data_IF_824127202456
#
_entry.id   IF_824127202456
#
_cell.length_a   1.000
_cell.length_b   1.000
_cell.length_c   1.000
_cell.angle_alpha   90.00
_cell.angle_beta   90.00
_cell.angle_gamma   90.00
#
_symmetry.space_group_name_H-M   'P 1'
#
loop_
_entity.id
_entity.type
_entity.pdbx_description
1 polymer ?
#
# COMPACT_ATOMS: atom_id res chain seq x y z
N UNK A 1 -26.76 23.54 10.28
CA UNK A 1 -25.96 22.26 10.49
C UNK A 1 -26.01 21.17 9.72
N UNK A 2 -24.92 20.48 9.05
CA UNK A 2 -25.09 19.81 7.82
C UNK A 2 -24.77 18.81 9.25
N UNK A 3 -25.76 17.36 8.82
CA UNK A 3 -25.72 16.33 9.44
C UNK A 3 -24.33 15.65 9.18
N UNK A 4 -23.60 15.43 10.29
CA UNK A 4 -22.18 14.17 10.24
C UNK A 4 -23.15 13.31 10.45
N UNK A 5 -22.75 11.99 10.02
CA UNK A 5 -22.80 10.77 10.32
C UNK A 5 -22.41 10.39 11.09
N UNK A 6 -22.77 10.51 12.42
CA UNK A 6 -22.51 9.56 13.92
C UNK A 6 -21.56 8.34 13.44
N UNK A 7 -20.65 7.56 14.43
CA UNK A 7 -20.62 6.36 14.08
C UNK A 7 -20.28 5.92 15.57
N UNK A 8 -20.90 4.87 15.63
CA UNK A 8 -21.17 3.55 16.76
C UNK A 8 -22.66 3.13 17.03
N UNK A 9 -22.85 2.67 17.72
CA UNK A 9 -24.04 2.14 18.53
C UNK A 9 -25.73 3.11 18.24
N UNK A 10 -26.11 2.70 17.53
CA UNK A 10 -27.59 3.28 17.66
C UNK A 10 -28.34 2.67 18.83
N UNK A 11 -27.99 2.90 19.93
CA UNK A 11 -28.85 3.14 20.89
C UNK A 11 -28.25 3.61 21.83
N UNK A 12 -28.04 4.98 21.54
CA UNK A 12 -28.34 6.36 22.16
C UNK A 12 -30.08 6.19 22.70
N UNK A 13 -29.95 6.46 24.12
CA UNK A 13 -30.12 7.36 25.05
C UNK A 13 -29.40 8.22 25.77
N UNK A 14 -28.94 9.67 24.72
CA UNK A 14 -28.47 10.34 25.24
C UNK A 14 -29.55 11.11 26.40
N UNK A 15 -30.55 10.85 27.30
CA UNK A 15 -31.74 11.25 27.71
C UNK A 15 -30.55 11.41 29.05
N UNK A 16 -30.53 13.21 29.34
CA UNK A 16 -29.78 13.76 30.29
C UNK A 16 -31.39 13.77 31.22
N UNK A 17 -31.67 12.40 31.55
CA UNK A 17 -32.50 12.42 32.76
C UNK A 17 -31.87 12.38 33.64
N UNK A 18 -32.01 12.82 35.14
CA UNK A 18 -31.41 12.56 36.56
C UNK A 18 -31.28 11.19 35.98
N UNK A 19 -30.62 10.52 36.73
CA UNK A 19 -30.08 8.66 36.41
C UNK A 19 -30.57 8.70 37.69
N UNK A 20 -32.11 8.03 37.93
CA UNK A 20 -32.67 7.43 38.64
C UNK A 20 -33.83 8.80 39.26
N UNK A 21 -34.88 8.44 39.29
CA UNK A 21 -36.01 8.01 40.57
C UNK A 21 -37.17 7.23 40.39
N UNK A 22 -37.70 6.65 41.40
CA UNK A 22 -38.24 6.88 42.18
C UNK A 22 -37.12 6.41 43.56
N UNK A 23 -37.02 7.44 44.75
CA UNK A 23 -36.90 7.29 45.99
C UNK A 23 -37.77 5.80 46.38
N UNK A 24 -36.85 5.24 47.07
CA UNK A 24 -37.43 4.20 48.07
C UNK A 24 -35.63 3.08 48.46
N UNK A 25 -35.46 3.47 49.80
CA UNK A 25 -34.78 3.00 50.54
C UNK A 25 -33.49 1.55 49.72
N UNK A 26 -32.21 2.77 49.96
CA UNK A 26 -30.96 1.96 50.78
C UNK A 26 -30.33 1.01 49.77
N UNK A 27 -29.99 1.44 48.58
CA UNK A 27 -29.23 0.87 47.46
C UNK A 27 -28.37 2.47 46.76
N UNK A 28 -26.77 2.57 46.44
CA UNK A 28 -25.97 3.26 45.90
C UNK A 28 -26.52 3.55 44.24
N UNK A 29 -27.76 3.55 43.68
CA UNK A 29 -28.50 4.29 42.49
C UNK A 29 -26.88 5.72 42.76
N UNK A 30 -26.27 5.73 41.04
CA UNK A 30 -25.31 6.97 40.63
C UNK A 30 -26.17 8.01 40.38
N UNK A 31 -26.58 9.07 41.95
CA UNK A 31 -27.26 10.22 41.78
C UNK A 31 -26.30 11.38 41.21
N UNK A 32 -27.54 12.04 40.36
CA UNK A 32 -26.92 12.96 38.91
C UNK A 32 -27.05 13.14 37.42
N UNK A 33 -26.17 13.92 37.06
CA UNK A 33 -27.00 13.90 35.92
C UNK A 33 -25.47 12.85 34.61
N UNK A 34 -25.79 12.02 33.65
CA UNK A 34 -24.81 11.35 33.30
C UNK A 34 -24.96 10.59 32.14
N UNK A 35 -24.40 9.67 31.94
CA UNK A 35 -24.85 9.01 30.73
C UNK A 35 -25.42 6.87 31.12
N UNK A 36 -26.34 6.71 30.22
CA UNK A 36 -26.50 5.92 30.13
C UNK A 36 -26.59 5.19 28.52
N UNK A 37 -25.93 3.94 29.14
CA UNK A 37 -25.99 2.94 28.11
C UNK A 37 -26.54 1.79 27.96
N UNK A 38 -27.69 0.78 27.22
CA UNK A 38 -28.04 -0.45 27.10
C UNK A 38 -26.98 -1.52 25.97
N UNK A 39 -26.32 -2.26 26.59
CA UNK A 39 -25.52 -3.22 26.00
C UNK A 39 -26.36 -4.28 25.67
N UNK A 40 -26.07 -4.93 24.30
CA UNK A 40 -26.05 -6.60 24.11
C UNK A 40 -25.77 -7.36 24.75
N UNK A 41 -26.49 -8.52 25.14
CA UNK A 41 -26.17 -9.70 25.56
C UNK A 41 -24.38 -10.16 25.49
N UNK A 42 -23.51 -10.62 26.29
CA UNK A 42 -22.54 -11.03 26.03
C UNK A 42 -21.61 -10.08 25.88
N UNK A 43 -22.09 -8.81 26.13
CA UNK A 43 -20.81 -7.53 26.69
C UNK A 43 -20.01 -7.70 27.68
N UNK A 44 -19.05 -7.63 28.27
CA UNK A 44 -18.60 -7.81 29.71
C UNK A 44 -17.69 -6.15 29.89
N UNK A 45 -18.21 -6.31 31.15
CA UNK A 45 -17.57 -4.55 31.44
C UNK A 45 -16.21 -5.06 32.21
N UNK A 46 -15.22 -4.28 31.78
CA UNK A 46 -14.02 -4.65 32.91
C UNK A 46 -13.13 -3.05 33.12
N UNK A 47 -13.85 -2.95 34.13
CA UNK A 47 -13.75 -1.74 34.88
C UNK A 47 -11.92 -0.74 35.07
N UNK A 48 -12.30 -0.24 34.44
CA UNK A 48 -10.53 0.94 33.91
C UNK A 48 -9.74 1.02 35.59
N UNK A 49 -8.87 1.29 35.83
CA UNK A 49 -8.03 1.73 37.60
C UNK A 49 -8.74 2.60 37.48
N UNK A 50 -8.81 3.27 38.52
CA UNK A 50 -9.22 4.89 38.96
C UNK A 50 -8.21 5.61 39.17
N UNK A 51 -8.58 6.45 37.79
CA UNK A 51 -7.37 7.13 37.34
C UNK A 51 -8.47 8.74 37.31
N UNK A 52 -7.83 9.90 37.60
CA UNK A 52 -8.35 11.06 37.92
C UNK A 52 -8.71 11.59 36.15
N UNK A 53 -9.91 12.24 36.45
CA UNK A 53 -10.87 12.32 35.08
C UNK A 53 -11.78 11.46 34.37
N UNK A 54 -11.17 9.71 34.51
CA UNK A 54 -11.80 8.97 33.98
C UNK A 54 -12.96 7.88 35.38
N UNK A 55 -14.56 8.11 34.80
CA UNK A 55 -15.40 8.12 35.29
C UNK A 55 -15.64 6.62 34.80
N UNK A 56 -15.53 5.53 35.63
CA UNK A 56 -16.03 4.33 35.54
C UNK A 56 -17.66 4.17 35.47
N UNK A 57 -18.08 2.85 34.62
CA UNK A 57 -19.63 2.54 34.60
C UNK A 57 -19.90 1.81 35.62
N UNK A 58 -21.03 2.36 36.10
CA UNK A 58 -21.49 1.23 37.18
C UNK A 58 -22.53 0.71 36.48
N UNK A 59 -22.99 -0.53 36.89
CA UNK A 59 -24.23 -1.10 36.30
C UNK A 59 -25.24 -0.94 36.83
N UNK A 60 -26.22 -0.71 36.22
CA UNK A 60 -27.79 -0.56 37.30
C UNK A 60 -28.23 -1.04 37.69
N UNK A 61 -28.64 -1.40 38.93
CA UNK A 61 -29.49 -2.28 39.58
C UNK A 61 -30.68 -2.85 39.08
N UNK A 62 -31.15 -4.37 39.03
CA UNK A 62 -31.71 -5.04 38.30
C UNK A 62 -31.69 -4.97 36.81
N UNK A 63 -30.82 -4.40 36.16
CA UNK A 63 -30.42 -4.45 34.61
C UNK A 63 -30.14 -5.52 34.21
N UNK A 64 -29.52 -7.22 35.27
CA UNK A 64 -29.09 -8.02 34.88
C UNK A 64 -27.78 -7.70 33.98
N UNK A 65 -26.92 -7.18 34.18
CA UNK A 65 -25.86 -7.05 33.21
C UNK A 65 -25.59 -5.99 32.23
N UNK A 66 -27.31 -5.50 31.57
CA UNK A 66 -27.51 -4.69 30.24
C UNK A 66 -27.61 -3.40 30.52
N UNK A 67 -27.53 -2.70 31.33
CA UNK A 67 -27.60 -1.33 31.46
C UNK A 67 -26.72 -0.64 32.38
N UNK A 68 -25.83 -0.14 32.18
CA UNK A 68 -24.44 0.74 32.39
C UNK A 68 -24.56 2.31 32.70
N UNK A 69 -24.53 2.64 33.36
CA UNK A 69 -24.55 4.16 34.05
C UNK A 69 -23.19 5.31 34.08
N UNK A 70 -22.95 6.10 33.36
CA UNK A 70 -21.45 6.88 34.22
C UNK A 70 -22.24 8.06 34.94
N UNK A 71 -22.19 8.40 35.80
CA UNK A 71 -22.17 9.56 36.16
C UNK A 71 -21.03 10.69 36.04
N UNK A 72 -21.99 11.66 35.96
CA UNK A 72 -21.40 13.38 35.38
C UNK A 72 -21.35 14.17 36.64
N UNK A 73 -20.22 14.39 37.22
CA UNK A 73 -19.82 15.25 38.39
C UNK A 73 -20.50 16.69 38.38
N UNK A 74 -21.02 17.34 37.61
CA UNK A 74 -21.86 18.41 36.86
C UNK A 74 -23.29 18.62 37.02
N UNK A 75 -23.55 19.73 37.81
CA UNK A 75 -25.59 19.60 37.88
C UNK A 75 -25.93 19.96 36.31
N UNK A 76 -24.96 20.50 35.38
CA UNK A 76 -24.82 21.28 34.18
C UNK A 76 -25.07 20.20 33.16
N UNK A 77 -25.91 20.09 32.14
CA UNK A 77 -25.85 19.39 30.74
C UNK A 77 -24.47 20.20 30.09
N UNK A 78 -23.12 19.37 30.03
CA UNK A 78 -22.23 19.92 29.32
C UNK A 78 -22.47 19.82 27.81
N UNK A 79 -21.34 20.97 27.18
CA UNK A 79 -21.20 21.04 26.12
C UNK A 79 -20.43 19.78 25.70
N UNK A 80 -20.68 18.84 24.25
CA UNK A 80 -19.60 18.08 24.00
C UNK A 80 -19.38 18.35 22.11
N UNK A 81 -18.12 18.25 21.63
CA UNK A 81 -17.52 17.63 20.75
C UNK A 81 -17.15 16.63 20.49
N UNK A 82 -16.91 15.63 19.44
CA UNK A 82 -16.58 15.00 18.77
C UNK A 82 -14.93 15.23 17.96
N UNK A 83 -14.16 14.35 18.28
CA UNK A 83 -13.03 14.68 17.26
C UNK A 83 -13.61 14.45 15.68
N UNK A 84 -14.53 14.25 15.64
CA UNK A 84 -15.03 14.02 14.02
C UNK A 84 -16.21 15.54 13.77
N UNK A 85 -16.38 16.03 14.45
CA UNK A 85 -17.01 17.89 14.83
C UNK A 85 -16.18 18.72 14.85
N UNK A 86 -15.47 18.56 15.56
CA UNK A 86 -14.16 19.57 14.99
C UNK A 86 -13.23 19.42 13.62
N UNK A 87 -13.24 17.80 13.25
CA UNK A 87 -13.08 18.02 11.66
C UNK A 87 -13.58 18.44 10.90
N UNK A 88 -15.05 18.30 10.66
CA UNK A 88 -15.99 19.12 10.25
C UNK A 88 -16.03 20.39 10.18
N UNK A 89 -15.74 21.23 11.53
CA UNK A 89 -15.81 22.58 11.53
C UNK A 89 -14.44 22.94 10.37
N UNK A 90 -13.37 22.30 10.92
CA UNK A 90 -12.37 22.95 10.13
C UNK A 90 -11.82 22.78 8.56
N UNK A 91 -12.44 21.28 8.55
CA UNK A 91 -11.77 21.26 7.06
C UNK A 91 -12.62 22.18 5.68
N UNK A 92 -13.47 23.05 6.20
CA UNK A 92 -14.41 23.49 4.66
C UNK A 92 -13.50 24.63 5.31
N UNK A 93 -13.05 25.27 6.01
CA UNK A 93 -12.31 26.62 6.41
C UNK A 93 -10.68 26.28 5.85
N UNK A 94 -10.09 25.57 5.64
CA UNK A 94 -8.54 25.32 5.54
C UNK A 94 -8.04 26.64 4.49
N UNK A 95 -8.40 27.20 3.44
CA UNK A 95 -8.14 28.52 2.90
C UNK A 95 -8.01 29.71 3.69
N UNK A 96 -9.23 29.50 4.67
CA UNK A 96 -9.41 30.99 5.11
C UNK A 96 -8.74 30.62 7.09
N UNK A 97 -8.11 29.58 7.39
CA UNK A 97 -7.36 29.58 8.71
C UNK A 97 -5.74 29.91 8.90
N UNK A 98 -5.86 30.35 10.28
CA UNK A 98 -4.85 31.24 10.50
C UNK A 98 -4.15 30.53 11.79
N UNK A 99 -2.66 30.94 12.00
CA UNK A 99 -1.76 30.51 13.42
C UNK A 99 -2.58 30.07 14.55
N UNK A 100 -3.06 31.39 14.87
CA UNK A 100 -3.62 31.77 16.32
C UNK A 100 -5.20 31.70 16.07
N UNK A 101 -6.03 30.76 15.06
CA UNK A 101 -6.89 30.30 15.00
C UNK A 101 -7.85 29.43 16.39
N UNK A 102 -8.75 29.97 17.27
CA UNK A 102 -8.99 29.28 18.72
C UNK A 102 -9.64 28.08 18.29
N UNK A 103 -9.76 27.29 16.89
CA UNK A 103 -10.33 26.06 16.86
C UNK A 103 -9.39 25.08 16.53
N UNK A 104 -8.31 25.66 15.87
CA UNK A 104 -6.88 25.10 15.71
C UNK A 104 -6.45 24.56 17.38
N UNK A 105 -6.33 26.06 17.98
CA UNK A 105 -5.58 25.52 18.90
C UNK A 105 -6.64 24.40 20.13
N UNK A 106 -8.15 25.01 19.81
CA UNK A 106 -9.18 23.41 20.41
C UNK A 106 -9.14 22.25 19.96
N UNK A 107 -8.24 22.20 18.90
CA UNK A 107 -8.20 20.45 17.94
C UNK A 107 -7.13 20.19 18.75
N UNK A 108 -5.79 20.83 19.05
CA UNK A 108 -4.30 20.45 19.30
C UNK A 108 -4.93 20.18 20.99
N UNK A 109 -5.33 20.60 21.47
CA UNK A 109 -5.71 20.72 23.02
C UNK A 109 -6.80 19.38 23.21
N UNK A 110 -7.40 19.56 22.38
CA UNK A 110 -8.71 17.76 22.66
C UNK A 110 -7.79 16.69 22.01
N UNK A 111 -6.97 16.54 21.05
CA UNK A 111 -5.78 15.22 20.45
C UNK A 111 -4.89 15.33 21.80
N UNK A 112 -4.23 16.27 22.73
CA UNK A 112 -2.92 15.99 23.28
C UNK A 112 -3.90 15.43 24.87
N UNK A 113 -4.94 16.02 25.46
CA UNK A 113 -5.79 15.85 26.45
C UNK A 113 -6.69 14.37 26.24
N UNK A 114 -7.06 13.44 25.32
CA UNK A 114 -7.18 12.20 24.71
C UNK A 114 -6.08 11.75 24.95
N UNK A 115 -4.74 11.89 24.50
CA UNK A 115 -3.84 11.04 24.89
C UNK A 115 -2.82 11.11 26.11
N UNK A 116 -2.96 11.67 26.84
CA UNK A 116 -2.90 12.32 28.52
C UNK A 116 -4.04 11.71 29.35
N UNK A 117 -4.88 11.34 29.01
CA UNK A 117 -5.60 10.55 30.01
C UNK A 117 -5.27 8.71 29.77
N UNK A 118 -5.16 8.64 28.19
CA UNK A 118 -4.54 6.97 28.07
C UNK A 118 -3.64 6.96 28.46
N UNK A 119 -2.56 7.64 29.30
CA UNK A 119 -1.30 7.66 29.55
C UNK A 119 -1.20 7.43 31.17
N UNK A 120 -2.43 8.13 31.83
CA UNK A 120 -2.42 7.91 33.01
C UNK A 120 -3.20 6.63 32.98
N UNK A 121 -4.13 6.40 32.44
CA UNK A 121 -4.87 4.93 32.36
C UNK A 121 -3.73 3.54 32.20
N UNK A 122 -2.79 3.84 31.49
CA UNK A 122 -1.66 2.96 31.41
C UNK A 122 -0.73 3.10 32.57
N UNK A 123 -0.24 4.16 33.11
CA UNK A 123 0.37 3.85 34.24
C UNK A 123 -0.32 3.18 35.28
N UNK A 124 -1.76 3.66 35.60
CA UNK A 124 -2.20 2.62 36.23
C UNK A 124 -2.54 1.00 36.22
N UNK A 125 -1.88 0.68 35.27
CA UNK A 125 -2.15 -0.62 34.66
C UNK A 125 -3.38 -1.10 34.22
N UNK A 126 -3.87 0.50 32.95
CA UNK A 126 -5.18 -0.26 32.56
C UNK A 126 -4.90 -0.48 31.13
N UNK A 127 -5.74 -0.52 30.36
CA UNK A 127 -5.69 -0.22 28.76
C UNK A 127 -7.21 0.18 28.26
N UNK A 128 -7.14 0.79 27.07
CA UNK A 128 -8.32 1.59 26.74
C UNK A 128 -9.29 0.31 26.29
N UNK A 129 -8.95 -0.49 25.57
CA UNK A 129 -10.12 -1.39 24.89
C UNK A 129 -10.41 -1.12 23.82
N UNK A 130 -11.59 -0.93 23.66
CA UNK A 130 -12.21 -0.08 22.43
C UNK A 130 -12.45 0.97 22.41
N UNK A 131 -12.13 1.90 21.55
CA UNK A 131 -12.06 3.32 21.60
C UNK A 131 -12.71 3.81 19.84
N UNK A 132 -12.90 4.49 19.24
CA UNK A 132 -13.72 4.82 18.29
C UNK A 132 -13.86 6.57 18.35
N UNK A 133 -13.42 7.10 16.72
CA UNK A 133 -13.64 8.51 16.99
C UNK A 133 -14.66 9.39 17.29
N UNK A 134 -15.81 8.61 17.48
CA UNK A 134 -17.48 9.42 17.75
C UNK A 134 -17.68 9.32 19.45
N UNK A 135 -16.80 7.88 19.48
CA UNK A 135 -16.78 7.62 21.19
C UNK A 135 -15.76 8.54 22.10
N UNK A 136 -14.80 9.08 21.97
CA UNK A 136 -14.25 10.03 22.74
C UNK A 136 -15.27 11.94 22.79
N UNK A 137 -15.76 11.65 23.59
CA UNK A 137 -16.61 13.21 24.20
C UNK A 137 -15.16 14.17 24.79
N UNK A 138 -15.09 15.43 24.07
CA UNK A 138 -14.78 16.36 24.61
C UNK A 138 -15.08 17.63 25.35
N UNK A 139 -15.71 17.76 26.42
CA UNK A 139 -16.02 18.76 27.50
C UNK A 139 -15.08 19.49 27.89
N UNK A 140 -15.23 21.10 28.17
CA UNK A 140 -15.24 21.90 29.15
C UNK A 140 -15.84 21.71 30.31
N UNK A 141 -15.23 21.50 31.73
CA UNK A 141 -15.51 21.64 32.98
C UNK A 141 -15.97 22.89 33.36
N UNK A 142 -16.82 23.13 34.61
CA UNK A 142 -16.58 24.52 35.14
C UNK A 142 -15.99 25.11 35.39
N UNK A 143 -14.46 24.96 35.94
CA UNK A 143 -13.30 25.66 35.97
C UNK A 143 -12.50 26.30 34.53
N UNK A 144 -13.54 25.56 33.57
CA UNK A 144 -12.29 25.72 32.30
C UNK A 144 -11.59 24.48 31.85
N UNK A 145 -11.50 23.82 32.36
CA UNK A 145 -10.47 22.65 32.02
C UNK A 145 -11.12 21.55 30.91
N UNK A 146 -10.51 21.56 29.92
CA UNK A 146 -10.61 20.30 28.74
C UNK A 146 -10.77 19.05 29.47
N UNK A 147 -11.90 18.46 29.32
CA UNK A 147 -11.94 16.99 29.56
C UNK A 147 -12.19 16.00 28.67
N UNK A 148 -11.60 14.77 28.38
CA UNK A 148 -11.63 14.09 27.46
C UNK A 148 -12.52 12.55 28.00
N UNK A 149 -13.72 12.54 27.78
CA UNK A 149 -14.65 11.55 27.51
C UNK A 149 -14.48 10.29 27.34
N UNK A 150 -14.24 8.47 27.79
CA UNK A 150 -14.23 7.76 26.42
C UNK A 150 -15.28 6.47 27.06
N UNK A 151 -16.48 6.70 26.72
CA UNK A 151 -17.43 6.27 27.12
C UNK A 151 -17.83 4.46 26.98
N UNK A 152 -16.83 3.89 25.82
CA UNK A 152 -16.53 2.77 25.57
C UNK A 152 -15.44 1.91 26.61
N UNK A 153 -14.90 2.41 27.52
CA UNK A 153 -13.40 2.24 28.21
C UNK A 153 -13.74 1.01 28.67
N UNK A 154 -12.91 0.12 28.26
CA UNK A 154 -13.26 -1.37 29.06
C UNK A 154 -14.32 -2.49 28.97
N UNK A 155 -14.97 -1.90 27.78
CA UNK A 155 -16.44 -2.67 27.47
C UNK A 155 -15.80 -3.78 26.06
N UNK A 156 -16.24 -5.19 26.69
CA UNK A 156 -15.18 -5.96 25.49
C UNK A 156 -16.33 -7.23 25.14
N UNK A 157 -16.68 -7.81 23.92
CA UNK A 157 -17.56 -8.86 23.94
C UNK A 157 -17.04 -10.38 24.05
N UNK A 158 -17.65 -11.35 25.04
CA UNK A 158 -16.94 -12.41 24.50
C UNK A 158 -18.27 -13.76 24.25
N UNK A 159 -17.44 -13.92 22.52
CA UNK A 159 -18.11 -14.89 21.81
C UNK A 159 -18.72 -15.98 22.12
N UNK A 160 -17.53 -16.58 23.58
CA UNK A 160 -17.81 -18.31 24.35
C UNK A 160 -19.09 -18.02 25.00
N UNK A 161 -19.68 -16.89 25.37
CA UNK A 161 -21.22 -16.68 25.60
C UNK A 161 -22.57 -17.03 24.74
N UNK A 162 -21.97 -17.51 23.45
CA UNK A 162 -22.95 -17.82 22.44
C UNK A 162 -23.93 -16.81 21.97
N UNK A 163 -23.12 -15.55 21.71
CA UNK A 163 -23.88 -14.37 21.13
C UNK A 163 -22.76 -13.36 19.94
N UNK A 164 -23.59 -13.08 19.31
CA UNK A 164 -23.11 -12.70 18.29
C UNK A 164 -21.94 -11.24 18.46
N UNK A 165 -21.03 -10.87 17.36
CA UNK A 165 -20.54 -9.49 17.22
C UNK A 165 -21.45 -9.00 17.47
N UNK A 166 -21.40 -7.45 18.53
CA UNK A 166 -21.72 -6.97 18.67
C UNK A 166 -22.17 -6.08 17.23
N UNK A 167 -23.55 -5.24 16.88
CA UNK A 167 -23.73 -4.44 15.36
C UNK A 167 -22.98 -3.12 15.35
N UNK A 168 -22.64 -2.55 16.48
CA UNK A 168 -21.87 -1.64 16.80
C UNK A 168 -20.62 -1.93 16.19
N UNK A 169 -20.23 -3.01 16.03
CA UNK A 169 -18.67 -3.42 16.32
C UNK A 169 -19.12 -3.68 14.39
N UNK A 170 -19.50 -4.07 13.95
CA UNK A 170 -19.62 -4.38 12.76
C UNK A 170 -19.75 -3.69 11.45
N UNK A 171 -19.16 -2.34 11.77
CA UNK A 171 -18.96 -1.65 10.64
C UNK A 171 -17.47 -1.18 9.92
N UNK A 172 -18.10 -1.09 8.76
CA UNK A 172 -16.62 -1.20 7.39
C UNK A 172 -15.62 -0.29 8.12
N UNK A 173 -16.16 1.00 9.24
CA UNK A 173 -15.26 2.45 9.62
C UNK A 173 -14.59 2.30 10.71
N UNK A 174 -14.91 0.67 11.56
CA UNK A 174 -13.85 -0.05 12.56
C UNK A 174 -12.78 -0.58 11.93
N UNK A 175 -12.73 -1.24 10.60
CA UNK A 175 -12.22 -1.46 9.60
C UNK A 175 -10.58 -0.65 9.77
N UNK A 176 -10.63 0.39 9.91
CA UNK A 176 -9.77 2.14 9.78
C UNK A 176 -8.96 1.93 11.21
N UNK A 177 -9.46 1.78 11.83
CA UNK A 177 -9.26 1.68 13.42
C UNK A 177 -8.63 0.25 14.24
N UNK A 178 -9.07 -0.88 13.95
CA UNK A 178 -8.22 -2.00 14.21
C UNK A 178 -7.22 -2.63 12.71
N UNK A 179 -6.27 -2.59 13.57
CA UNK A 179 -5.36 -3.37 12.76
C UNK A 179 -5.39 -4.83 12.24
N UNK A 180 -5.90 -5.56 13.02
CA UNK A 180 -6.31 -7.06 13.04
C UNK A 180 -7.96 -7.21 12.87
N UNK A 181 -8.62 -6.25 12.71
CA UNK A 181 -10.16 -6.38 12.41
C UNK A 181 -10.10 -6.03 14.29
N UNK A 182 -11.38 -5.54 14.55
CA UNK A 182 -12.01 -5.78 15.80
C UNK A 182 -12.50 -6.91 16.55
N UNK A 183 -12.35 -8.06 15.60
CA UNK A 183 -12.82 -9.18 16.43
C UNK A 183 -11.21 -9.74 16.90
N UNK A 184 -10.39 -9.93 16.23
CA UNK A 184 -9.04 -10.08 16.58
C UNK A 184 -8.26 -9.09 17.96
N UNK A 185 -8.81 -8.12 18.01
CA UNK A 185 -8.38 -7.09 19.10
C UNK A 185 -9.21 -7.91 20.21
N UNK A 186 -10.34 -7.55 19.91
CA UNK A 186 -11.10 -8.22 21.13
C UNK A 186 -10.93 -9.69 21.86
N UNK A 187 -10.08 -10.53 21.22
CA UNK A 187 -9.83 -11.82 21.48
C UNK A 187 -9.23 -11.54 21.80
N UNK A 188 -7.77 -10.93 22.10
CA UNK A 188 -6.50 -10.35 22.82
C UNK A 188 -6.88 -9.42 24.35
N UNK A 189 -8.21 -8.83 24.16
CA UNK A 189 -8.08 -7.99 25.46
C UNK A 189 -8.96 -9.14 26.11
N UNK A 190 -9.98 -9.87 25.86
CA UNK A 190 -10.12 -11.02 26.63
C UNK A 190 -9.55 -11.80 27.01
N UNK A 191 -8.19 -12.49 26.44
CA UNK A 191 -7.29 -12.90 27.25
C UNK A 191 -6.17 -12.29 28.05
N UNK A 192 -6.16 -11.40 27.88
CA UNK A 192 -5.97 -10.31 28.82
C UNK A 192 -6.45 -10.14 29.84
N UNK A 193 -7.75 -10.03 29.94
CA UNK A 193 -8.69 -9.93 31.23
C UNK A 193 -9.10 -11.22 31.59
N UNK A 194 -9.05 -12.25 31.30
CA UNK A 194 -9.37 -13.48 31.79
C UNK A 194 -7.83 -13.93 32.40
N UNK A 195 -6.45 -14.15 31.81
CA UNK A 195 -5.31 -14.46 32.46
C UNK A 195 -4.53 -13.64 34.06
N UNK A 196 -5.55 -11.95 33.55
CA UNK A 196 -5.46 -11.27 34.74
C UNK A 196 -6.23 -11.72 35.74
N UNK A 197 -7.57 -11.95 35.58
CA UNK A 197 -8.60 -12.90 36.78
C UNK A 197 -8.27 -14.15 37.54
N UNK A 198 -7.52 -14.92 36.33
CA UNK A 198 -6.56 -15.85 36.93
C UNK A 198 -5.23 -16.29 37.75
N UNK A 199 -5.31 -14.82 37.77
CA UNK A 199 -4.18 -14.78 38.79
C UNK A 199 -2.62 -14.67 38.14
N UNK A 200 -2.34 -15.10 36.32
CA UNK A 200 -1.14 -14.92 35.67
C UNK A 200 -0.42 -14.27 35.59
N UNK A 201 0.67 -14.21 35.73
CA UNK A 201 1.87 -12.98 34.89
C UNK A 201 1.26 -12.47 33.16
N UNK A 202 0.77 -10.87 33.65
CA UNK A 202 0.10 -10.63 32.29
C UNK A 202 0.56 -9.27 32.08
N UNK A 203 2.25 -9.34 32.03
CA UNK A 203 3.22 -8.10 31.51
C UNK A 203 3.27 -7.65 30.50
N UNK A 204 3.85 -9.30 29.87
CA UNK A 204 3.98 -9.01 28.40
C UNK A 204 2.70 -8.65 27.34
N UNK A 205 1.17 -9.62 27.69
CA UNK A 205 0.26 -8.97 27.56
C UNK A 205 -0.43 -7.77 27.04
N UNK A 206 -0.29 -6.87 28.61
CA UNK A 206 -0.49 -5.66 29.12
C UNK A 206 0.49 -5.48 28.16
N UNK A 207 1.65 -5.09 27.91
CA UNK A 207 2.37 -4.13 27.21
C UNK A 207 1.78 -3.90 25.25
N UNK A 208 1.84 -5.37 24.94
CA UNK A 208 1.49 -5.62 23.70
C UNK A 208 -0.20 -4.82 23.76
N UNK A 209 -0.84 -5.00 24.74
CA UNK A 209 -2.22 -4.74 24.58
C UNK A 209 -2.11 -2.93 24.34
N UNK A 210 -1.17 -2.73 25.31
CA UNK A 210 -1.53 -0.84 25.70
C UNK A 210 -0.33 -0.59 24.36
N UNK A 211 0.53 -0.86 23.60
CA UNK A 211 1.46 -0.53 22.32
C UNK A 211 -0.17 -0.43 21.07
N UNK A 212 -0.65 -1.44 21.67
CA UNK A 212 -1.51 -1.58 20.52
C UNK A 212 -2.90 -0.35 20.33
N UNK A 213 -2.92 0.37 22.03
CA UNK A 213 -3.67 1.15 22.08
C UNK A 213 -2.84 2.57 21.42
N UNK A 214 -1.92 2.54 21.56
CA UNK A 214 -1.26 3.71 21.12
C UNK A 214 -1.40 3.96 19.22
N UNK A 215 -1.36 2.73 19.15
CA UNK A 215 -1.69 2.71 17.33
C UNK A 215 -3.09 3.10 16.92
N UNK A 216 -4.04 2.74 18.11
CA UNK A 216 -5.39 2.95 18.29
C UNK A 216 -5.61 4.09 18.18
N UNK A 217 -5.05 5.64 18.54
CA UNK A 217 -5.36 6.35 19.13
C UNK A 217 -4.37 7.03 18.23
N UNK A 218 -3.24 6.72 17.59
CA UNK A 218 -2.44 7.27 16.60
C UNK A 218 -3.52 7.19 15.00
N UNK A 219 -4.31 6.41 14.77
CA UNK A 219 -5.21 6.03 13.96
C UNK A 219 -6.36 7.35 14.07
N UNK A 220 -6.77 7.42 15.52
CA UNK A 220 -7.98 8.40 15.79
C UNK A 220 -7.60 9.55 15.32
N UNK A 221 -6.40 10.22 15.98
CA UNK A 221 -5.48 11.36 15.36
C UNK A 221 -5.69 11.49 13.81
N UNK A 222 -4.96 10.52 12.52
CA UNK A 222 -5.29 10.27 11.52
C UNK A 222 -6.14 11.00 10.98
N UNK A 223 -7.43 9.92 11.43
CA UNK A 223 -8.80 10.32 10.50
C UNK A 223 -9.40 11.81 11.13
N UNK A 224 -9.02 12.20 12.35
CA UNK A 224 -9.43 13.57 12.76
C UNK A 224 -8.89 14.37 11.97
N UNK A 225 -7.74 14.28 11.35
CA UNK A 225 -6.44 15.31 10.62
C UNK A 225 -7.52 14.95 9.34
N UNK A 226 -7.61 14.15 8.14
CA UNK A 226 -7.42 13.59 7.06
C UNK A 226 -9.07 13.98 6.53
N UNK A 227 -9.74 12.93 7.57
CA UNK A 227 -11.10 12.96 7.55
C UNK A 227 -11.21 11.61 7.46
N UNK A 228 -12.24 11.02 7.49
CA UNK A 228 -12.63 9.37 7.37
C UNK A 228 -12.46 9.04 5.82
N UNK A 229 -12.81 9.53 4.52
CA UNK A 229 -13.52 9.21 3.76
C UNK A 229 -12.13 9.48 2.81
N UNK A 230 -11.73 10.27 3.06
CA UNK A 230 -9.99 10.45 2.54
C UNK A 230 -8.88 9.54 2.99
N UNK A 231 -9.18 8.97 4.23
CA UNK A 231 -8.44 7.77 4.80
C UNK A 231 -8.91 6.66 3.98
N UNK A 232 -10.11 6.67 4.21
CA UNK A 232 -10.49 5.19 2.79
C UNK A 232 -9.65 5.22 1.32
N UNK A 233 -9.79 6.56 1.12
CA UNK A 233 -9.17 6.49 -0.47
C UNK A 233 -7.54 6.38 -0.19
N UNK A 234 -6.63 6.71 0.76
CA UNK A 234 -5.81 6.03 0.76
C UNK A 234 -5.39 4.94 0.67
N UNK A 235 -6.30 4.18 1.65
CA UNK A 235 -5.80 2.49 2.16
C UNK A 235 -6.54 1.67 1.05
N UNK A 236 -7.89 1.65 0.59
CA UNK A 236 -9.28 1.11 -0.54
C UNK A 236 -9.31 0.43 0.60
N UNK A 237 -10.59 -0.46 -0.19
CA UNK A 237 -11.52 -0.93 0.56
C UNK A 237 -10.70 -2.69 1.40
N UNK A 238 -11.25 -2.71 2.45
CA UNK A 238 -10.75 -3.60 3.09
C UNK A 238 -9.89 -3.70 3.36
N UNK A 239 -9.10 -3.84 4.90
CA UNK A 239 -7.88 -4.32 5.52
C UNK A 239 -6.94 -3.74 5.44
N UNK A 240 -6.67 -2.33 4.78
CA UNK A 240 -5.51 -2.33 3.74
C UNK A 240 -4.53 -0.87 5.02
N UNK A 241 -5.42 -0.47 6.26
CA UNK A 241 -5.21 0.34 6.94
C UNK A 241 -3.55 -0.29 7.40
N UNK A 242 -3.54 -1.58 7.88
CA UNK A 242 -2.28 -2.01 8.11
C UNK A 242 -0.76 -1.55 7.17
N UNK A 243 -1.47 -0.68 6.03
CA UNK A 243 -0.73 0.05 5.49
C UNK A 243 -0.65 1.72 4.83
N UNK A 244 -1.28 2.47 5.97
CA UNK A 244 -1.01 3.63 5.73
C UNK A 244 0.91 3.81 5.65
N UNK A 245 1.03 4.39 5.14
CA UNK A 245 2.77 4.57 4.80
C UNK A 245 2.70 5.93 5.18
N UNK A 246 3.72 6.32 5.36
CA UNK A 246 4.23 7.66 5.65
C UNK A 246 4.18 8.45 4.00
N UNK A 247 5.14 9.32 3.51
CA UNK A 247 4.92 10.33 2.06
C UNK A 247 4.46 9.71 1.32
N UNK A 248 4.34 8.62 0.91
CA UNK A 248 4.32 7.88 -0.59
C UNK A 248 3.11 7.30 -0.78
N UNK A 249 2.09 7.65 -0.04
CA UNK A 249 0.65 7.67 -0.16
C UNK A 249 -0.18 8.17 0.46
N UNK A 250 0.22 9.38 0.95
CA UNK A 250 -0.72 10.67 1.83
C UNK A 250 0.42 12.15 0.93
N UNK A 251 -0.53 11.84 -0.52
CA UNK A 251 0.53 12.96 -1.37
C UNK A 251 -0.31 14.19 -1.32
N UNK A 252 -1.01 14.73 -0.55
CA UNK A 252 -1.67 16.03 -0.97
C UNK A 252 -1.68 16.82 0.63
N UNK A 253 -1.11 16.22 1.46
CA UNK A 253 -0.95 17.07 3.30
C UNK A 253 0.57 17.23 3.07
N UNK A 254 1.80 16.26 2.84
CA UNK A 254 2.73 16.62 3.13
C UNK A 254 3.28 17.08 4.08
N UNK A 255 2.48 17.22 5.78
CA UNK A 255 2.47 17.68 6.87
C UNK A 255 3.81 16.95 8.03
N UNK A 256 4.64 17.71 8.46
CA UNK A 256 5.57 16.93 9.08
C UNK A 256 4.62 15.88 10.48
N UNK A 257 3.53 16.37 10.88
CA UNK A 257 2.89 15.25 11.42
C UNK A 257 3.14 13.68 11.19
N UNK A 258 2.81 13.38 9.83
CA UNK A 258 2.78 12.40 9.32
C UNK A 258 3.70 11.53 9.14
N UNK A 259 5.18 12.25 9.17
CA UNK A 259 6.21 11.43 9.29
C UNK A 259 7.01 11.40 10.46
N UNK A 260 6.77 12.50 11.60
CA UNK A 260 7.33 12.78 12.94
C UNK A 260 6.51 11.96 13.65
N UNK A 261 5.66 11.58 13.55
CA UNK A 261 4.44 11.81 14.81
C UNK A 261 3.34 10.10 14.14
N UNK A 262 2.73 10.08 12.82
CA UNK A 262 1.29 9.09 12.44
C UNK A 262 2.41 8.13 12.22
N UNK A 263 3.33 8.17 11.09
CA UNK A 263 4.09 6.71 10.70
C UNK A 263 4.89 6.50 11.05
N UNK A 264 5.67 7.18 12.37
CA UNK A 264 6.61 5.97 13.51
C UNK A 264 5.29 5.35 14.65
N UNK A 265 4.67 6.12 15.01
CA UNK A 265 3.68 5.49 16.13
C UNK A 265 2.79 3.96 15.52
N UNK A 266 2.59 4.40 14.03
CA UNK A 266 2.10 2.93 13.36
C UNK A 266 2.78 1.55 13.27
N UNK A 267 4.03 2.09 12.94
CA UNK A 267 5.17 0.81 13.04
C UNK A 267 5.80 0.65 14.35
N UNK A 268 5.21 1.17 15.88
CA UNK A 268 5.61 0.76 16.77
C UNK A 268 7.04 1.77 17.33
N UNK A 269 7.19 2.54 16.47
CA UNK A 269 9.07 2.89 16.98
C UNK A 269 8.28 4.29 18.22
N UNK A 270 7.32 4.79 18.47
CA UNK A 270 6.64 5.41 19.13
C UNK A 270 5.89 4.38 20.41
N UNK A 271 6.38 3.58 21.23
CA UNK A 271 6.18 2.90 22.35
C UNK A 271 4.95 2.93 23.17
N UNK A 272 4.60 4.36 23.37
CA UNK A 272 3.79 5.14 25.00
C UNK A 272 3.58 5.86 24.39
N UNK A 273 2.27 5.86 25.40
CA UNK A 273 1.00 7.29 24.56
C UNK A 273 1.83 8.54 25.74
N UNK A 274 2.71 8.93 26.81
CA UNK A 274 3.54 9.55 26.74
C UNK A 274 4.38 10.32 25.90
N UNK A 275 5.31 8.97 25.33
CA UNK A 275 6.02 9.22 23.84
C UNK A 275 4.94 10.08 22.92
N UNK A 276 3.90 9.40 23.14
CA UNK A 276 2.77 10.31 21.22
C UNK A 276 2.61 11.58 22.47
N UNK A 277 2.33 11.53 23.57
CA UNK A 277 2.20 13.21 23.42
C UNK A 277 3.01 14.12 23.12
N UNK A 278 4.70 13.92 24.11
CA UNK A 278 5.49 14.22 23.76
C UNK A 278 5.88 15.30 22.54
N UNK A 279 5.29 13.91 21.57
CA UNK A 279 5.41 14.47 19.92
C UNK A 279 4.67 14.97 19.14
N UNK A 280 3.58 15.06 19.87
CA UNK A 280 2.26 15.94 19.02
C UNK A 280 2.51 17.40 20.00
N UNK A 281 2.98 17.15 20.87
CA UNK A 281 3.04 18.72 21.42
C UNK A 281 4.61 19.43 20.59
N UNK A 282 4.73 18.78 20.45
CA UNK A 282 6.31 19.16 19.48
C UNK A 282 6.16 19.08 17.76
N UNK A 283 5.16 18.37 17.42
CA UNK A 283 4.68 18.95 16.01
C UNK A 283 3.41 18.59 16.01
N UNK A 284 2.62 19.87 16.06
CA UNK A 284 1.37 20.24 16.05
C UNK A 284 0.58 19.50 15.16
N UNK A 285 -0.71 18.81 15.69
CA UNK A 285 -1.68 18.28 14.51
C UNK A 285 -2.71 19.11 13.85
N UNK A 286 -2.82 20.74 14.33
CA UNK A 286 -3.36 22.12 13.87
C UNK A 286 -2.71 22.13 12.45
N UNK A 287 -1.12 21.99 12.21
CA UNK A 287 -0.05 22.49 11.22
C UNK A 287 -0.58 21.45 9.97
N UNK A 288 -1.54 20.45 10.18
CA UNK A 288 -1.99 19.81 9.22
C UNK A 288 -2.74 21.03 8.26
N UNK A 289 -3.58 21.68 9.24
CA UNK A 289 -4.54 22.32 8.15
C UNK A 289 -3.91 23.48 7.42
N UNK A 290 -2.87 24.16 8.43
CA UNK A 290 -2.07 24.94 7.93
C UNK A 290 -0.83 24.63 7.10
N UNK A 291 -0.15 24.00 6.97
CA UNK A 291 0.96 23.10 6.41
C UNK A 291 0.37 23.33 4.58
N UNK A 292 1.14 24.43 3.43
CA UNK A 292 0.95 23.99 2.53
C UNK A 292 2.32 23.66 1.98
N UNK A 293 1.86 22.42 1.24
CA UNK A 293 2.83 21.44 0.69
C UNK A 293 3.53 22.58 -0.24
N UNK A 294 4.96 22.29 -0.23
CA UNK A 294 5.92 23.33 -0.69
C UNK A 294 5.55 22.92 -2.52
N UNK A 295 5.51 24.07 -3.07
CA UNK A 295 4.72 23.99 -4.92
C UNK A 295 5.21 22.63 -5.19
N UNK A 296 4.53 21.60 -6.15
CA UNK A 296 4.93 20.19 -6.23
C UNK A 296 5.82 20.98 -7.24
N UNK A 297 7.33 20.23 -7.27
CA UNK A 297 8.42 20.33 -8.12
C UNK A 297 8.03 20.86 -9.63
N UNK A 298 7.97 21.84 -10.06
CA UNK A 298 7.38 22.22 -11.41
C UNK A 298 7.21 21.30 -12.31
N UNK A 299 6.52 20.72 -13.02
CA UNK A 299 6.05 19.89 -13.94
C UNK A 299 7.56 18.78 -14.63
N UNK A 300 8.39 19.84 -14.96
CA UNK A 300 9.47 19.23 -15.76
C UNK A 300 10.49 18.34 -14.38
N UNK A 301 10.84 18.56 -13.06
CA UNK A 301 11.16 17.94 -12.00
C UNK A 301 10.40 16.40 -11.67
N UNK A 302 8.80 16.78 -11.58
CA UNK A 302 8.81 15.29 -11.41
C UNK A 302 8.43 14.24 -13.03
N UNK A 303 8.35 15.01 -13.79
CA UNK A 303 8.51 14.20 -15.40
C UNK A 303 10.52 14.23 -15.02
N UNK A 304 11.36 14.46 -14.61
CA UNK A 304 13.01 14.16 -14.59
C UNK A 304 12.66 13.26 -13.45
N UNK A 305 11.43 13.26 -12.50
CA UNK A 305 11.84 11.97 -10.76
C UNK A 305 11.34 10.86 -12.14
N UNK A 306 10.31 10.76 -12.62
CA UNK A 306 10.00 10.08 -13.43
C UNK A 306 10.58 9.01 -14.71
N UNK A 307 11.58 10.31 -15.31
CA UNK A 307 12.43 9.82 -16.14
C UNK A 307 13.95 10.21 -15.45
N UNK A 308 13.62 9.63 -14.21
CA UNK A 308 15.19 9.85 -13.37
C UNK A 308 16.37 8.37 -13.98
N UNK A 309 14.94 6.94 -14.06
CA UNK A 309 15.52 6.07 -14.62
C UNK A 309 15.84 6.28 -16.45
N UNK A 310 15.02 6.97 -17.27
CA UNK A 310 15.30 7.19 -18.39
C UNK A 310 16.59 7.76 -18.69
N UNK A 311 16.64 9.12 -17.93
CA UNK A 311 17.86 10.39 -17.97
C UNK A 311 19.14 9.15 -17.32
N UNK A 312 18.92 8.42 -16.58
CA UNK A 312 19.83 7.78 -15.84
C UNK A 312 20.50 6.43 -17.30
N UNK A 313 19.63 6.34 -18.03
CA UNK A 313 19.65 5.32 -19.26
C UNK A 313 20.16 6.45 -20.57
N UNK A 314 19.49 7.51 -20.65
CA UNK A 314 20.17 8.34 -21.81
C UNK A 314 21.07 9.20 -21.62
N UNK A 315 21.80 9.54 -20.10
CA UNK A 315 22.99 9.73 -19.93
C UNK A 315 23.83 8.74 -19.77
N UNK A 316 23.80 7.53 -19.73
CA UNK A 316 24.63 6.48 -20.10
C UNK A 316 24.62 6.36 -22.04
N UNK A 317 23.67 6.40 -22.17
CA UNK A 317 23.73 6.50 -23.94
C UNK A 317 24.24 7.68 -24.08
N UNK A 318 24.39 8.47 -23.74
CA UNK A 318 24.96 10.56 -23.86
C UNK A 318 26.40 10.28 -23.77
N UNK A 319 26.83 9.67 -22.42
CA UNK A 319 28.10 9.96 -21.99
C UNK A 319 28.77 8.27 -23.01
N UNK A 320 28.34 7.45 -23.27
CA UNK A 320 28.62 6.53 -24.38
C UNK A 320 29.08 7.01 -25.52
N UNK A 321 28.19 8.21 -26.16
CA UNK A 321 28.40 8.91 -27.26
C UNK A 321 29.83 10.06 -27.82
N UNK A 322 30.44 10.56 -26.78
CA UNK A 322 31.00 11.68 -27.02
C UNK A 322 32.46 11.04 -26.26
N UNK A 323 32.69 9.87 -25.77
CA UNK A 323 34.12 9.69 -25.01
C UNK A 323 34.52 8.32 -25.68
N UNK A 324 34.14 7.75 -26.92
CA UNK A 324 34.67 6.88 -26.77
C UNK A 324 34.54 6.75 -28.67
N UNK A 325 35.37 7.60 -28.52
CA UNK A 325 36.33 7.83 -30.37
C UNK A 325 37.78 6.83 -29.63
N UNK A 326 38.40 6.51 -30.40
CA UNK A 326 39.39 5.40 -30.30
C UNK A 326 39.77 4.41 -28.96
N UNK A 327 38.87 2.91 -29.33
CA UNK A 327 39.03 2.02 -29.70
C UNK A 327 37.90 1.06 -29.87
N UNK A 328 38.12 0.10 -31.64
CA UNK A 328 36.70 -0.97 -31.36
C UNK A 328 36.72 -2.02 -30.57
N UNK A 329 35.98 -2.38 -30.02
CA UNK A 329 35.58 -3.56 -29.29
C UNK A 329 35.11 -4.29 -30.35
N UNK A 330 35.78 -5.63 -30.15
CA UNK A 330 35.52 -6.88 -31.31
C UNK A 330 34.64 -7.51 -31.40
N UNK A 331 33.80 -7.39 -32.52
CA UNK A 331 32.23 -7.67 -32.38
C UNK A 331 32.29 -9.33 -33.22
N UNK A 332 31.26 -10.03 -33.00
CA UNK A 332 31.14 -11.58 -33.53
C UNK A 332 30.19 -11.82 -34.40
N UNK A 333 30.79 -11.94 -35.55
CA UNK A 333 29.76 -11.77 -36.89
C UNK A 333 28.82 -13.18 -36.44
N UNK A 334 27.13 -13.09 -37.72
CA UNK A 334 25.93 -13.48 -36.90
C UNK A 334 26.09 -14.36 -37.91
N UNK A 335 26.78 -14.60 -38.63
CA UNK A 335 26.63 -15.77 -39.56
C UNK A 335 27.52 -17.09 -39.06
N UNK A 336 28.70 -17.00 -38.44
CA UNK A 336 29.52 -17.51 -37.62
C UNK A 336 29.98 -16.84 -36.03
N UNK A 337 29.37 -17.66 -35.58
CA UNK A 337 29.97 -16.71 -34.09
C UNK A 337 31.13 -16.54 -33.08
N UNK A 338 31.68 -17.85 -34.13
CA UNK A 338 33.00 -17.94 -33.82
C UNK A 338 34.30 -17.17 -34.74
N UNK A 339 33.71 -16.35 -35.35
CA UNK A 339 34.35 -14.98 -36.10
C UNK A 339 34.64 -14.06 -35.61
N UNK A 340 35.67 -12.99 -34.60
CA UNK A 340 35.73 -11.88 -34.65
C UNK A 340 36.10 -10.66 -35.69
N UNK A 341 35.43 -9.61 -35.30
CA UNK A 341 35.47 -8.50 -36.34
C UNK A 341 37.34 -8.35 -36.18
N UNK A 342 38.08 -8.78 -35.61
CA UNK A 342 39.23 -8.66 -35.87
C UNK A 342 40.00 -9.37 -37.11
N UNK A 343 39.45 -10.68 -36.85
CA UNK A 343 39.71 -11.39 -38.08
C UNK A 343 39.28 -11.12 -39.82
N UNK A 344 40.15 -11.19 -40.72
CA UNK A 344 40.14 -10.89 -41.85
C UNK A 344 39.05 -11.03 -42.21
N UNK A 345 38.85 -12.70 -41.77
CA UNK A 345 37.38 -12.96 -42.59
C UNK A 345 36.03 -12.75 -41.82
N UNK A 346 36.26 -11.58 -41.29
CA UNK A 346 34.50 -10.90 -40.91
C UNK A 346 34.37 -10.19 -42.04
N UNK A 347 34.75 -9.61 -42.55
CA UNK A 347 34.28 -8.47 -43.82
C UNK A 347 34.63 -9.59 -45.01
N UNK A 348 34.44 -10.52 -44.80
CA UNK A 348 34.72 -11.38 -45.94
C UNK A 348 32.97 -12.29 -45.71
N UNK A 349 32.88 -12.22 -44.24
CA UNK A 349 31.45 -13.38 -43.93
C UNK A 349 30.31 -12.11 -43.87
N UNK A 350 30.23 -10.98 -44.32
CA UNK A 350 29.69 -9.93 -44.52
C UNK A 350 29.38 -9.96 -46.23
N UNK A 351 30.45 -10.54 -46.68
CA UNK A 351 29.83 -10.13 -48.29
C UNK A 351 29.40 -11.82 -48.82
N UNK A 352 29.47 -12.16 -48.35
CA UNK A 352 29.14 -14.22 -47.90
C UNK A 352 27.12 -13.72 -47.31
N UNK A 353 27.36 -12.85 -46.47
CA UNK A 353 25.94 -12.95 -45.73
C UNK A 353 25.00 -11.47 -46.69
N UNK A 354 25.67 -11.12 -47.44
CA UNK A 354 25.05 -9.94 -48.56
C UNK A 354 24.61 -10.98 -49.89
N UNK A 355 25.39 -11.84 -50.12
CA UNK A 355 24.83 -12.84 -50.98
C UNK A 355 24.15 -13.82 -50.68
N UNK A 356 23.75 -14.65 -49.07
CA UNK A 356 23.19 -15.20 -48.91
C UNK A 356 21.61 -14.53 -48.99
N UNK A 357 21.66 -13.27 -48.62
CA UNK A 357 20.38 -12.24 -48.81
C UNK A 357 19.67 -12.49 -49.52
N UNK A 358 20.25 -12.26 -50.84
CA UNK A 358 19.90 -11.96 -52.25
C UNK A 358 19.48 -13.09 -52.84
N UNK A 359 20.03 -14.16 -52.71
CA UNK A 359 19.63 -15.72 -52.64
C UNK A 359 18.23 -16.20 -52.15
N UNK A 360 18.15 -15.76 -50.65
CA UNK A 360 17.20 -15.82 -50.17
C UNK A 360 15.79 -15.42 -50.26
N UNK A 361 15.90 -14.02 -50.75
CA UNK A 361 14.95 -13.02 -51.49
C UNK A 361 14.64 -13.43 -53.01
N UNK A 362 15.47 -13.42 -53.84
CA UNK A 362 15.31 -13.70 -55.25
C UNK A 362 14.73 -15.18 -55.53
N UNK A 363 14.90 -16.35 -55.17
CA UNK A 363 15.00 -17.44 -54.70
C UNK A 363 15.25 -18.16 -56.64
N UNK A 364 16.17 -18.02 -57.00
CA UNK A 364 16.28 -18.48 -58.36
C UNK A 364 17.48 -18.65 -58.62
N UNK A 365 18.33 -19.72 -59.15
CA UNK A 365 19.13 -20.77 -59.44
C UNK A 365 20.73 -19.68 -59.69
N UNK A 366 20.63 -18.52 -60.73
CA UNK A 366 21.61 -17.72 -61.04
C UNK A 366 22.39 -16.96 -59.26
N UNK A 367 21.15 -16.82 -58.51
CA UNK A 367 21.29 -16.24 -56.85
C UNK A 367 21.92 -16.98 -56.08
N UNK A 368 21.80 -18.30 -56.33
CA UNK A 368 22.07 -19.52 -55.47
C UNK A 368 23.31 -19.86 -56.47
N UNK A 369 23.80 -20.02 -57.05
CA UNK A 369 24.81 -20.33 -57.98
C UNK A 369 25.81 -19.01 -57.25
N UNK A 370 25.71 -17.71 -57.32
CA UNK A 370 26.45 -16.74 -56.97
C UNK A 370 26.91 -16.70 -55.34
N UNK A 371 25.52 -16.95 -54.16
CA UNK A 371 25.84 -17.28 -53.00
C UNK A 371 26.82 -18.81 -52.94
N UNK A 372 26.83 -20.44 -53.71
CA UNK A 372 27.38 -21.26 -53.90
C UNK A 372 29.02 -20.96 -54.14
N UNK A 373 29.20 -20.59 -55.12
CA UNK A 373 30.81 -19.91 -55.64
C UNK A 373 31.22 -19.14 -54.35
N UNK A 374 30.95 -17.92 -53.58
CA UNK A 374 31.24 -17.12 -52.60
C UNK A 374 31.71 -18.25 -51.67
N UNK A 375 30.51 -19.17 -50.97
CA UNK A 375 31.04 -20.28 -50.30
C UNK A 375 31.86 -20.73 -50.21
N UNK A 376 32.22 -21.29 -51.63
CA UNK A 376 33.78 -22.30 -52.12
C UNK A 376 34.58 -21.38 -51.96
N UNK A 377 34.25 -20.32 -52.36
CA UNK A 377 35.96 -19.75 -52.82
C UNK A 377 36.53 -19.06 -51.01
N UNK A 378 35.75 -18.76 -49.93
CA UNK A 378 36.41 -19.14 -48.27
C UNK A 378 37.27 -19.76 -47.76
N UNK A 379 38.08 -19.91 -48.25
CA UNK A 379 39.37 -20.58 -47.47
C UNK A 379 39.22 -19.87 -45.87
N UNK A 380 39.32 -21.07 -45.09
CA UNK A 380 39.30 -20.35 -43.38
C UNK A 380 38.37 -20.59 -42.62
N UNK A 381 37.22 -20.86 -43.14
CA UNK A 381 35.75 -20.64 -42.80
C UNK A 381 35.51 -21.91 -41.75
N UNK A 382 35.67 -21.79 -40.40
CA UNK A 382 35.57 -22.86 -39.30
C UNK A 382 34.60 -23.82 -39.88
N UNK A 383 34.80 -25.38 -39.90
CA UNK A 383 34.29 -26.39 -40.71
C UNK A 383 32.41 -27.02 -39.80
N UNK A 384 32.15 -26.38 -38.85
CA UNK A 384 30.91 -26.34 -38.16
C UNK A 384 30.12 -25.30 -39.22
N UNK A 385 30.41 -24.50 -39.13
CA UNK A 385 30.03 -23.00 -39.85
C UNK A 385 29.62 -23.09 -40.88
N UNK A 386 31.11 -23.54 -41.92
CA UNK A 386 31.18 -23.78 -43.47
C UNK A 386 29.93 -25.15 -43.75
N UNK A 387 30.54 -26.13 -42.66
CA UNK A 387 29.10 -27.36 -43.23
C UNK A 387 27.24 -27.06 -43.05
N UNK A 388 27.19 -25.79 -42.23
CA UNK A 388 26.05 -25.69 -41.88
C UNK A 388 25.42 -24.42 -43.18
N UNK A 389 26.51 -23.52 -43.22
CA UNK A 389 26.00 -22.97 -44.61
C UNK A 389 25.81 -23.25 -45.84
N UNK A 390 26.68 -24.79 -45.74
CA UNK A 390 26.64 -25.34 -47.45
C UNK A 390 25.49 -26.36 -47.18
N UNK A 391 25.11 -26.69 -46.24
CA UNK A 391 24.22 -27.71 -46.21
C UNK A 391 22.82 -26.61 -46.81
N UNK A 392 22.52 -25.75 -46.19
CA UNK A 392 21.12 -24.56 -46.29
C UNK A 392 21.36 -24.40 -47.95
N UNK A 393 22.44 -24.28 -48.29
CA UNK A 393 22.52 -23.71 -49.77
C UNK A 393 21.99 -24.94 -50.74
N UNK A 394 22.87 -25.52 -50.52
CA UNK A 394 22.30 -27.03 -51.24
C UNK A 394 20.37 -27.15 -51.27
N UNK A 395 19.92 -27.33 -49.70
CA UNK A 395 18.71 -27.88 -49.80
C UNK A 395 18.25 -26.62 -50.95
N UNK A 396 18.60 -25.32 -50.60
CA UNK A 396 17.46 -24.55 -51.61
C UNK A 396 17.84 -24.90 -52.81
N UNK A 397 19.02 -25.00 -53.51
CA UNK A 397 19.27 -25.33 -54.89
C UNK A 397 18.46 -26.88 -55.03
N UNK A 398 18.31 -27.96 -54.23
CA UNK A 398 17.47 -29.24 -54.65
C UNK A 398 15.93 -28.53 -54.64
N UNK A 399 15.49 -27.47 -53.50
CA UNK A 399 14.10 -27.16 -53.64
C UNK A 399 13.84 -26.22 -55.07
N UNK A 400 15.05 -25.53 -55.53
CA UNK A 400 14.44 -24.80 -56.60
C UNK A 400 14.81 -25.70 -58.18
N UNK A 401 15.54 -26.71 -57.85
CA UNK A 401 15.85 -27.80 -58.94
C UNK A 401 13.98 -28.50 -58.94
N UNK A 402 13.82 -28.53 -58.16
CA UNK A 402 12.54 -29.88 -58.03
C UNK A 402 11.11 -28.74 -58.98
N UNK A 403 11.10 -27.69 -58.51
CA UNK A 403 10.42 -26.78 -58.70
C UNK A 403 10.61 -26.18 -60.64
N UNK A 404 11.82 -26.10 -60.87
CA UNK A 404 12.25 -26.20 -62.69
C UNK A 404 11.70 -27.61 -62.76
N UNK A 405 11.90 -28.95 -62.77
CA UNK A 405 11.44 -30.01 -63.48
C UNK A 405 10.29 -30.24 -63.68
N UNK A 406 9.51 -29.84 -61.88
CA UNK A 406 7.77 -30.03 -62.32
C UNK A 406 7.69 -28.77 -63.40
N UNK A 407 8.34 -27.79 -63.43
CA UNK A 407 7.54 -26.40 -64.28
C UNK A 407 7.54 -27.33 -65.81
N UNK A 408 8.94 -28.15 -65.71
CA UNK A 408 9.34 -28.96 -67.65
C UNK A 408 8.47 -29.68 -67.88
N UNK A 409 8.17 -30.50 -67.01
CA UNK A 409 7.05 -31.58 -67.32
C UNK A 409 5.75 -31.18 -67.92
N UNK A 410 5.55 -30.41 -67.38
CA UNK A 410 3.66 -30.04 -67.45
C UNK A 410 3.92 -28.68 -68.70
N UNK A 411 4.85 -28.54 -69.17
CA UNK A 411 5.16 -27.70 -70.51
C UNK A 411 5.62 -28.69 -72.07
N UNK A 412 4.86 -28.13 -73.02
CA UNK A 412 4.66 -29.06 -74.32
C UNK A 412 5.85 -28.38 -74.96
N UNK A 413 6.94 -27.15 -74.62
CA UNK A 413 8.11 -27.19 -75.41
C UNK A 413 8.95 -26.29 -74.41
N UNK A 414 9.93 -26.17 -73.83
CA UNK A 414 10.61 -25.60 -73.11
C UNK A 414 11.14 -24.19 -73.58
N UNK A 415 11.75 -23.45 -73.26
CA UNK A 415 12.12 -22.25 -73.74
C UNK A 415 14.15 -22.78 -73.50
N UNK A 416 14.80 -22.33 -74.16
CA UNK A 416 16.49 -22.17 -73.94
C UNK A 416 16.77 -21.53 -72.46
N UNK A 417 16.19 -20.70 -71.86
CA UNK A 417 16.50 -20.25 -70.80
C UNK A 417 16.09 -20.95 -69.54
N UNK A 418 14.90 -21.86 -69.61
CA UNK A 418 14.27 -22.64 -68.41
C UNK A 418 15.35 -24.31 -69.09
N UNK A 419 15.42 -24.83 -69.66
CA UNK A 419 16.81 -25.35 -70.07
C UNK A 419 18.31 -25.32 -69.71
N UNK A 420 18.67 -24.14 -69.74
CA UNK A 420 19.39 -23.64 -69.12
C UNK A 420 19.70 -23.43 -67.57
N UNK A 421 18.72 -23.14 -67.24
CA UNK A 421 18.62 -23.21 -65.62
C UNK A 421 18.73 -24.69 -65.01
N UNK A 422 17.91 -25.56 -65.78
CA UNK A 422 17.85 -26.59 -65.50
C UNK A 422 19.61 -27.38 -65.53
N UNK A 423 20.17 -27.01 -66.61
CA UNK A 423 21.82 -27.73 -66.53
C UNK A 423 22.42 -26.90 -65.56
N UNK A 424 22.22 -25.74 -65.66
CA UNK A 424 23.02 -25.27 -64.14
C UNK A 424 22.54 -25.64 -62.89
N UNK A 425 21.18 -26.21 -62.75
CA UNK A 425 20.61 -26.03 -61.68
C UNK A 425 21.23 -27.94 -61.07
N UNK A 426 21.42 -28.78 -61.98
CA UNK A 426 21.77 -29.95 -61.86
C UNK A 426 23.35 -30.37 -61.91
N UNK A 427 24.10 -29.28 -62.48
CA UNK A 427 25.74 -29.29 -62.34
C UNK A 427 25.54 -28.65 -61.11
N UNK A 428 25.49 -27.32 -60.03
CA UNK A 428 25.69 -27.34 -58.80
C UNK A 428 25.22 -28.50 -58.23
N UNK A 429 23.94 -29.13 -58.16
CA UNK A 429 23.68 -30.52 -57.38
C UNK A 429 24.59 -31.64 -57.59
N UNK A 430 25.51 -31.85 -58.69
CA UNK A 430 26.37 -32.46 -58.89
C UNK A 430 27.47 -32.22 -58.11
N UNK A 431 28.11 -30.99 -58.25
CA UNK A 431 28.82 -30.35 -57.07
C UNK A 431 28.43 -30.21 -55.76
N UNK A 432 27.92 -30.29 -55.42
CA UNK A 432 27.30 -30.54 -54.15
C UNK A 432 26.94 -32.21 -53.60
N UNK A 433 26.50 -32.92 -54.09
CA UNK A 433 26.71 -34.24 -54.14
C UNK A 433 27.93 -34.73 -54.40
N UNK A 434 29.13 -34.31 -54.46
CA UNK A 434 30.35 -34.81 -54.55
C UNK A 434 31.17 -34.35 -53.14
N UNK A 435 30.83 -33.68 -52.50
CA UNK A 435 30.99 -33.14 -51.32
C UNK A 435 30.81 -33.73 -50.07
N UNK A 436 29.51 -34.71 -49.85
CA UNK A 436 29.00 -35.39 -48.95
C UNK A 436 29.94 -37.05 -48.77
N UNK A 437 30.42 -37.21 -47.52
CA UNK A 437 30.87 -38.30 -47.53
C UNK A 437 30.24 -39.67 -47.92
N UNK A 438 30.06 -40.06 -48.31
CA UNK A 438 29.38 -41.60 -48.14
C UNK A 438 28.85 -42.09 -46.56
#
# INVERSE_FOLDING_TARGET
>A
MTHVHHWGVTGFSTEWTSLDQPDDDDYDGLGGMGFKRVVEPGVVYVKPPDVEDVVAWGESPQSRGRQFQMAWDEDSIPAFRTLLDMQAELAPQRAALQKDDPNLQALDEALLTMVRTADAVHRAGGTLGFVQPDSILFCTRRDGALRAVFPDIGFLWDDERGLREPKWIAEPQLDLLFEQGARRHNSARIKLARAARQGQDVAALKAEAQGEDVRLLTRLVAVTLAGPDQVREWCGDGRAFLSMPGRDRAPDTQAPIWDEVIAPALVGKIGSCAELAARLEAVRPSEHFLFKPPAPPPVWKKVVRKLRPAIAIAAAIGCVLVGWWAWPKPQRHHLCPQVWSSSPLFARLDELNAARKTAMNEITIPAYRAYWALLRGEEGLPEACGDKLTRECVDWIEKASRGTIEGLRTKPVPRREELQQLEDSLSLLQEAAALQPE
#
